data_IF_422699884296
#
_entry.id   IF_422699884296
#
_cell.length_a   1.000
_cell.length_b   1.000
_cell.length_c   1.000
_cell.angle_alpha   90.00
_cell.angle_beta   90.00
_cell.angle_gamma   90.00
#
_symmetry.space_group_name_H-M   'P 1'
#
loop_
_entity.id
_entity.type
_entity.pdbx_description
1 polymer ?
#
# COMPACT_ATOMS: atom_id res chain seq x y z
N UNK A 1 -9.61 -27.19 -20.95
CA UNK A 1 -9.96 -26.12 -21.82
C UNK A 1 -8.95 -24.92 -22.90
N UNK A 2 -9.83 -25.08 -24.15
CA UNK A 2 -8.88 -23.94 -24.90
C UNK A 2 -8.93 -22.80 -25.10
N UNK A 3 -8.00 -21.58 -25.32
CA UNK A 3 -8.18 -20.46 -24.85
C UNK A 3 -8.97 -19.79 -26.54
N UNK A 4 -8.18 -20.66 -27.24
CA UNK A 4 -9.34 -19.95 -28.47
C UNK A 4 -8.76 -21.09 -29.90
N UNK A 5 -9.64 -20.91 -31.04
CA UNK A 5 -9.61 -22.21 -32.42
C UNK A 5 -8.92 -21.18 -33.28
N UNK A 6 -8.55 -21.70 -34.24
CA UNK A 6 -7.90 -21.19 -35.44
C UNK A 6 -8.18 -22.45 -36.67
N UNK A 7 -7.89 -22.02 -37.93
CA UNK A 7 -7.95 -22.82 -38.81
C UNK A 7 -7.27 -23.97 -38.86
N UNK A 8 -6.36 -24.39 -37.94
CA UNK A 8 -5.31 -26.10 -37.36
C UNK A 8 -6.43 -26.58 -36.45
N UNK A 9 -7.35 -26.05 -35.46
CA UNK A 9 -7.89 -26.51 -34.17
C UNK A 9 -8.06 -25.71 -32.97
N UNK A 10 -8.51 -25.93 -31.75
CA UNK A 10 -8.34 -25.12 -30.70
C UNK A 10 -6.60 -25.11 -30.25
N UNK A 11 -6.77 -24.26 -29.63
CA UNK A 11 -4.94 -23.58 -29.16
C UNK A 11 -5.35 -23.64 -27.43
N UNK A 12 -4.38 -24.29 -27.15
CA UNK A 12 -4.03 -24.81 -25.60
C UNK A 12 -2.99 -23.80 -24.63
N UNK A 13 -3.35 -23.18 -24.10
CA UNK A 13 -2.10 -22.75 -23.69
C UNK A 13 -1.73 -23.62 -22.05
N UNK A 14 -0.63 -24.52 -21.84
CA UNK A 14 0.10 -24.79 -20.95
C UNK A 14 1.27 -24.69 -20.81
N UNK A 15 1.98 -23.42 -19.20
CA UNK A 15 2.74 -22.93 -19.06
C UNK A 15 3.05 -22.95 -17.40
N UNK A 16 4.05 -23.53 -17.08
CA UNK A 16 4.63 -23.55 -16.17
C UNK A 16 4.89 -22.38 -15.34
N UNK A 17 4.47 -21.49 -14.18
CA UNK A 17 5.05 -20.13 -13.49
C UNK A 17 5.65 -20.79 -12.17
N UNK A 18 6.48 -20.62 -11.72
CA UNK A 18 7.43 -20.63 -10.38
C UNK A 18 7.09 -19.41 -9.87
N UNK A 19 7.14 -19.39 -8.32
CA UNK A 19 7.20 -18.20 -7.71
C UNK A 19 7.66 -17.50 -7.95
N UNK A 20 9.21 -17.91 -8.32
CA UNK A 20 10.75 -16.78 -8.80
C UNK A 20 10.22 -16.04 -10.01
N UNK A 21 9.72 -16.72 -10.87
CA UNK A 21 9.37 -16.01 -11.95
C UNK A 21 8.65 -15.07 -11.66
N UNK A 22 7.31 -15.03 -10.99
CA UNK A 22 6.04 -14.50 -10.79
C UNK A 22 7.27 -13.02 -9.51
N UNK A 23 7.80 -12.99 -9.18
CA UNK A 23 8.41 -12.02 -7.87
C UNK A 23 9.93 -11.61 -9.06
N UNK A 24 10.05 -12.07 -9.65
CA UNK A 24 11.22 -10.94 -11.21
C UNK A 24 10.07 -10.54 -11.88
N UNK A 25 8.80 -10.55 -12.42
CA UNK A 25 7.84 -10.04 -13.04
C UNK A 25 7.57 -9.18 -12.37
N UNK A 26 7.20 -8.84 -10.96
CA UNK A 26 6.71 -7.83 -10.11
C UNK A 26 7.68 -6.90 -9.31
N UNK A 27 8.48 -7.87 -9.57
CA UNK A 27 9.68 -7.00 -8.55
C UNK A 27 9.99 -5.48 -8.57
N UNK A 28 10.01 -5.03 -9.65
CA UNK A 28 10.06 -3.58 -10.28
C UNK A 28 9.00 -2.74 -9.84
N UNK A 29 7.96 -3.16 -9.74
CA UNK A 29 6.43 -2.70 -9.09
C UNK A 29 7.04 -2.52 -7.93
N UNK A 30 7.46 -3.96 -6.91
CA UNK A 30 7.30 -3.72 -5.45
C UNK A 30 8.73 -2.72 -4.87
N UNK A 31 9.53 -2.74 -5.65
CA UNK A 31 10.55 -1.58 -5.60
C UNK A 31 10.81 -0.31 -5.59
N UNK A 32 9.29 0.07 -6.63
CA UNK A 32 8.82 1.43 -6.08
C UNK A 32 8.08 2.10 -5.04
N UNK A 33 7.78 0.60 -4.46
CA UNK A 33 7.02 1.22 -3.03
C UNK A 33 7.96 1.75 -1.31
N UNK A 34 9.66 1.14 -2.16
CA UNK A 34 10.63 1.93 -0.74
C UNK A 34 10.37 2.99 -0.67
N UNK A 35 10.44 3.68 -1.89
CA UNK A 35 11.10 5.42 -1.81
C UNK A 35 9.61 6.09 -0.99
N UNK A 36 8.52 5.89 -1.34
CA UNK A 36 7.21 6.58 -0.21
C UNK A 36 7.90 6.20 1.07
N UNK A 37 7.67 4.76 1.56
CA UNK A 37 7.94 4.31 2.46
C UNK A 37 9.11 4.98 3.32
N UNK A 38 10.34 5.42 2.86
CA UNK A 38 10.81 5.90 3.68
C UNK A 38 11.48 7.24 3.59
N UNK A 39 10.20 8.41 2.27
CA UNK A 39 10.23 9.29 2.62
C UNK A 39 9.05 9.78 3.88
N UNK A 40 7.92 9.06 4.29
CA UNK A 40 6.71 9.15 5.02
C UNK A 40 7.58 9.00 6.25
N UNK A 41 9.08 8.60 6.63
CA UNK A 41 9.24 8.03 7.91
C UNK A 41 10.28 9.55 8.13
N UNK A 42 10.82 9.90 6.91
CA UNK A 42 11.36 11.35 7.11
C UNK A 42 10.41 12.45 7.58
N UNK A 43 9.44 12.13 6.70
CA UNK A 43 8.83 13.80 6.81
C UNK A 43 7.88 13.54 8.22
N UNK A 44 7.97 12.41 9.35
CA UNK A 44 7.52 12.08 10.32
C UNK A 44 8.52 12.87 11.33
N UNK A 45 9.86 12.44 10.58
CA UNK A 45 10.73 12.53 11.80
C UNK A 45 11.18 11.41 12.43
N UNK A 46 10.94 10.55 12.16
CA UNK A 46 11.06 8.95 13.04
C UNK A 46 12.37 7.89 11.93
N UNK A 47 12.76 7.26 12.94
CA UNK A 47 13.77 6.04 12.13
C UNK A 47 12.55 5.09 12.42
N UNK A 48 13.15 3.82 12.03
CA UNK A 48 12.67 2.29 11.12
C UNK A 48 12.68 1.64 13.00
N UNK A 49 13.64 2.43 13.67
CA UNK A 49 13.75 1.54 14.83
C UNK A 49 12.44 2.31 16.55
N UNK A 50 11.70 3.01 15.68
CA UNK A 50 10.56 4.19 16.77
C UNK A 50 9.61 3.53 16.07
N UNK A 51 8.97 2.36 15.04
CA UNK A 51 8.24 2.13 14.89
C UNK A 51 7.82 0.65 15.89
N UNK A 52 6.51 0.86 16.24
CA UNK A 52 6.23 -0.14 17.56
C UNK A 52 5.99 -1.89 16.35
N UNK A 53 4.93 -1.27 15.83
CA UNK A 53 4.42 -2.16 14.68
C UNK A 53 4.01 -1.68 13.31
N UNK A 54 3.97 -2.94 12.18
CA UNK A 54 3.73 -2.88 10.54
C UNK A 54 2.61 -3.52 10.74
N UNK A 55 1.34 -2.68 10.24
CA UNK A 55 0.38 -3.60 9.39
C UNK A 55 0.80 -3.56 8.38
N UNK A 56 -0.04 -4.90 7.53
CA UNK A 56 -0.50 -4.85 6.22
C UNK A 56 -1.70 -4.79 5.94
N UNK A 57 -1.92 -4.01 4.53
CA UNK A 57 -3.60 -3.72 4.11
C UNK A 57 -3.98 -3.89 2.93
N UNK A 58 -4.62 -4.99 2.38
CA UNK A 58 -4.96 -5.25 0.83
C UNK A 58 -4.51 -6.30 0.57
N UNK A 59 -5.09 -6.76 -0.51
CA UNK A 59 -4.72 -8.25 -0.66
C UNK A 59 -3.37 -8.99 -1.59
N UNK A 60 -2.48 -7.61 -2.17
CA UNK A 60 -1.71 -7.83 -2.25
C UNK A 60 -0.53 -7.88 -1.33
N UNK A 61 -0.84 -7.47 -0.98
CA UNK A 61 0.55 -7.66 1.03
C UNK A 61 0.67 -9.14 1.03
N UNK A 62 -0.37 -9.93 0.52
CA UNK A 62 -0.39 -11.68 1.00
C UNK A 62 1.59 -11.47 0.01
N UNK A 63 1.67 -11.33 -0.71
CA UNK A 63 2.78 -12.15 -1.30
C UNK A 63 4.04 -11.93 -0.23
N UNK A 64 4.61 -13.04 -0.32
CA UNK A 64 5.95 -13.48 0.47
C UNK A 64 6.77 -11.90 0.23
N UNK A 65 6.74 -11.49 -1.11
CA UNK A 65 8.13 -10.55 -1.72
C UNK A 65 7.66 -9.15 -0.85
N UNK A 66 6.45 -9.01 -0.57
CA UNK A 66 5.92 -7.89 0.20
C UNK A 66 6.52 -7.84 1.63
N UNK A 67 6.38 -9.27 2.28
CA UNK A 67 6.75 -9.14 3.52
C UNK A 67 8.06 -8.76 3.22
N UNK A 68 9.36 -9.77 2.87
CA UNK A 68 10.38 -9.16 2.95
C UNK A 68 10.65 -8.16 2.62
N UNK A 69 10.41 -7.17 1.89
CA UNK A 69 10.77 -5.61 1.45
C UNK A 69 10.49 -5.27 2.49
N UNK A 70 9.41 -5.47 3.16
CA UNK A 70 8.60 -4.73 4.77
C UNK A 70 9.78 -5.21 5.88
N UNK A 71 10.43 -6.02 6.20
CA UNK A 71 10.88 -6.60 6.75
C UNK A 71 12.39 -5.89 6.37
N UNK A 72 12.92 -5.87 5.05
CA UNK A 72 14.12 -4.74 4.82
C UNK A 72 14.19 -3.43 5.13
N UNK A 73 12.98 -2.56 4.70
CA UNK A 73 12.67 -1.28 5.15
C UNK A 73 12.77 -0.95 6.22
N UNK A 74 11.95 -1.51 7.59
CA UNK A 74 11.48 -1.39 8.89
C UNK A 74 12.81 -2.19 9.86
N UNK A 75 13.26 -3.28 9.36
CA UNK A 75 13.71 -3.88 10.36
C UNK A 75 12.74 -4.95 11.20
N UNK A 76 11.61 -4.81 10.58
CA UNK A 76 10.30 -5.83 11.63
C UNK A 76 9.71 -6.74 10.38
N UNK A 77 9.10 -7.56 11.16
CA UNK A 77 8.10 -8.58 11.15
C UNK A 77 6.65 -7.82 10.83
N UNK A 78 5.93 -7.97 9.67
CA UNK A 78 4.76 -7.51 9.85
C UNK A 78 3.43 -8.22 10.98
N UNK A 79 2.93 -7.42 11.44
CA UNK A 79 2.02 -8.21 12.32
C UNK A 79 0.94 -8.71 11.42
N UNK A 80 -0.03 -9.78 12.25
CA UNK A 80 -0.90 -11.04 11.63
C UNK A 80 -2.13 -10.41 12.44
N UNK A 81 -2.27 -9.06 13.37
CA UNK A 81 -3.26 -8.74 14.31
C UNK A 81 -4.32 -8.30 13.49
N UNK A 82 -4.24 -8.12 12.33
CA UNK A 82 -5.71 -7.34 11.04
C UNK A 82 -5.51 -8.06 9.83
N UNK A 83 -6.50 -8.09 9.64
CA UNK A 83 -7.43 -8.90 8.24
C UNK A 83 -6.82 -8.38 7.01
N UNK A 84 -6.17 -8.21 6.21
CA UNK A 84 -5.64 -7.06 5.59
C UNK A 84 -7.06 -6.67 4.12
N UNK A 85 -7.84 -7.40 4.39
CA UNK A 85 -8.82 -7.23 2.92
C UNK A 85 -10.60 -6.67 3.75
N UNK A 86 -10.20 -6.37 5.39
CA UNK A 86 -11.43 -5.94 6.13
C UNK A 86 -11.30 -5.12 6.44
N UNK A 87 -9.91 -4.74 7.15
CA UNK A 87 -9.44 -3.77 8.13
C UNK A 87 -9.96 -2.24 7.47
N UNK A 88 -10.14 -1.93 6.07
CA UNK A 88 -10.80 -0.18 5.53
C UNK A 88 -11.72 -0.46 6.14
N UNK A 89 -12.70 -1.76 5.49
CA UNK A 89 -14.18 -1.59 5.88
C UNK A 89 -14.73 -1.61 7.36
N UNK A 90 -14.04 -2.06 7.86
CA UNK A 90 -13.83 -2.30 9.21
C UNK A 90 -13.92 -0.64 9.87
N UNK A 91 -12.69 0.20 9.71
CA UNK A 91 -12.58 1.09 10.06
C UNK A 91 -13.27 2.50 9.70
N UNK A 92 -13.88 2.30 8.61
CA UNK A 92 -14.92 2.82 8.01
C UNK A 92 -15.90 3.18 8.86
N UNK A 93 -16.85 1.77 9.25
CA UNK A 93 -17.87 1.38 9.80
C UNK A 93 -17.51 2.33 10.99
N UNK A 94 -16.16 2.36 11.89
CA UNK A 94 -16.29 2.55 13.52
C UNK A 94 -16.16 4.33 13.09
N UNK A 95 -15.49 4.81 11.80
CA UNK A 95 -15.97 6.46 12.05
C UNK A 95 -17.38 6.90 11.89
N UNK A 96 -18.12 5.96 11.12
CA UNK A 96 -19.50 6.16 10.96
C UNK A 96 -20.21 6.21 12.30
N UNK A 97 -19.84 5.35 13.13
CA UNK A 97 -20.30 4.94 14.82
C UNK A 97 -19.75 6.22 15.54
N UNK A 98 -18.49 7.18 15.28
CA UNK A 98 -17.97 7.76 16.12
C UNK A 98 -18.89 9.16 15.66
N UNK A 99 -18.95 9.54 14.16
CA UNK A 99 -19.86 10.66 13.56
C UNK A 99 -21.54 10.73 14.00
N UNK A 100 -22.33 9.18 14.50
CA UNK A 100 -23.44 9.42 15.01
C UNK A 100 -23.46 9.83 16.54
N UNK A 101 -22.30 9.07 17.47
CA UNK A 101 -21.74 9.35 18.82
C UNK A 101 -22.32 8.00 19.49
N UNK A 102 -22.31 6.80 18.72
CA UNK A 102 -22.80 5.67 18.91
C UNK A 102 -21.45 4.75 19.86
N UNK A 103 -20.15 5.82 19.11
CA UNK A 103 -18.95 5.03 19.17
C UNK A 103 -18.06 6.50 20.17
N UNK A 104 -17.77 6.19 21.05
CA UNK A 104 -17.18 7.63 22.29
C UNK A 104 -16.01 6.95 22.42
N UNK A 105 -15.54 8.68 23.02
CA UNK A 105 -13.54 8.32 23.32
C UNK A 105 -12.89 8.19 22.14
N UNK A 106 -13.42 8.09 21.05
CA UNK A 106 -12.32 8.45 19.68
C UNK A 106 -12.02 9.65 19.39
N UNK A 107 -10.63 10.24 19.11
CA UNK A 107 -10.51 11.57 18.26
C UNK A 107 -9.62 10.85 17.11
N UNK A 108 -9.62 10.94 15.94
CA UNK A 108 -9.18 11.14 15.18
C UNK A 108 -8.97 12.59 14.06
N UNK A 109 -7.41 12.90 13.94
CA UNK A 109 -7.13 13.86 13.27
C UNK A 109 -5.73 13.44 12.14
N UNK A 110 -6.26 13.79 11.23
CA UNK A 110 -6.16 13.61 9.59
C UNK A 110 -5.25 14.84 9.09
N UNK A 111 -4.11 14.28 7.84
CA UNK A 111 -3.45 15.53 7.16
C UNK A 111 -3.74 15.84 5.69
N UNK A 112 -3.52 16.79 4.81
CA UNK A 112 -3.56 16.81 3.44
C UNK A 112 -2.51 16.20 3.26
N UNK A 113 -2.39 14.75 2.28
CA UNK A 113 -1.09 14.25 1.43
C UNK A 113 -0.51 14.97 0.26
N UNK A 114 -0.81 16.56 -0.06
CA UNK A 114 -0.21 17.60 -0.82
C UNK A 114 -0.29 18.78 -0.68
N UNK A 115 0.68 19.20 -1.18
CA UNK A 115 0.96 20.84 -1.01
C UNK A 115 -0.26 21.70 -1.73
N UNK A 116 -1.17 22.32 -1.23
CA UNK A 116 -1.88 23.03 -1.99
C UNK A 116 -1.24 24.38 -2.31
N UNK A 117 -1.57 25.62 -3.54
CA UNK A 117 -1.10 26.07 -3.81
C UNK A 117 -1.71 26.76 -5.02
N UNK A 118 -1.01 27.67 -5.64
CA UNK A 118 -1.68 28.69 -6.73
C UNK A 118 -0.11 29.06 -7.65
N UNK A 119 -0.47 28.76 -8.96
CA UNK A 119 0.43 29.52 -10.03
C UNK A 119 0.97 31.05 -10.00
N UNK A 120 2.28 31.40 -9.72
CA UNK A 120 2.19 33.18 -9.59
C UNK A 120 3.16 32.94 -10.98
N UNK A 121 3.51 34.63 -11.42
CA UNK A 121 4.59 35.42 -12.38
C UNK A 121 5.15 34.36 -12.74
N UNK A 122 5.81 33.79 -14.20
CA UNK A 122 6.45 32.91 -14.30
C UNK A 122 6.32 31.66 -14.73
N UNK A 123 4.99 31.34 -13.78
CA UNK A 123 4.33 29.67 -14.00
C UNK A 123 4.80 28.73 -12.93
N UNK A 124 5.27 30.31 -11.88
CA UNK A 124 5.67 29.12 -10.75
C UNK A 124 4.94 28.65 -9.65
N UNK A 125 5.08 27.33 -9.21
CA UNK A 125 3.92 27.11 -7.60
C UNK A 125 4.16 27.32 -6.67
N UNK A 126 3.56 28.23 -6.30
CA UNK A 126 3.73 29.16 -5.16
C UNK A 126 2.90 28.17 -3.75
N UNK A 127 3.81 27.55 -2.93
CA UNK A 127 2.79 26.64 -2.27
C UNK A 127 1.80 27.44 -1.13
N UNK A 128 0.77 27.20 -0.16
CA UNK A 128 0.38 28.18 0.50
C UNK A 128 -0.14 26.63 1.43
N UNK A 129 -0.13 25.87 1.88
CA UNK A 129 -0.60 24.82 2.46
C UNK A 129 0.44 23.69 1.99
N UNK A 130 1.89 23.38 3.22
CA UNK A 130 2.61 22.41 3.21
C UNK A 130 2.44 20.86 3.64
#
# INVERSE_FOLDING_TARGET
PFITADQTGPKHLNIQITRSKLEQLIGPMVERTKAPCTACLKDAGLSSGDLNEVLLVGGSTRSPLVSSVVKDIYGKEPSKAVNPDEAVAMGAAIQGGVLKGDVKDILLLDVTPLSLGIETLGGVFTRLIT
#
